data_IF_796676190178
#
_entry.id   IF_796676190178
#
_cell.length_a   1.000
_cell.length_b   1.000
_cell.length_c   1.000
_cell.angle_alpha   90.00
_cell.angle_beta   90.00
_cell.angle_gamma   90.00
#
_symmetry.space_group_name_H-M   'P 1'
#
loop_
_entity.id
_entity.type
_entity.pdbx_description
1 polymer ?
#
# COMPACT_ATOMS: atom_id res chain seq x y z
N UNK A 1 21.79 16.56 -3.51
CA UNK A 1 21.49 15.55 -4.70
C UNK A 1 20.33 15.37 -5.06
N UNK A 2 19.91 15.31 -6.53
CA UNK A 2 18.35 15.26 -6.66
C UNK A 2 18.50 13.27 -6.32
N UNK A 3 17.37 13.20 -5.60
CA UNK A 3 16.68 11.90 -5.01
C UNK A 3 15.68 11.55 -6.34
N UNK A 4 16.31 11.25 -7.57
CA UNK A 4 15.93 10.45 -8.48
C UNK A 4 14.26 9.27 -8.21
N UNK A 5 13.27 9.58 -9.14
CA UNK A 5 12.01 9.02 -8.97
C UNK A 5 11.91 7.90 -7.81
N UNK A 6 11.03 8.00 -7.10
CA UNK A 6 10.72 6.93 -5.67
C UNK A 6 9.77 6.30 -6.44
N UNK A 7 9.63 4.87 -7.11
CA UNK A 7 9.09 4.61 -7.10
C UNK A 7 8.23 4.08 -5.68
N UNK A 8 6.63 4.00 -5.60
CA UNK A 8 6.31 3.58 -4.65
C UNK A 8 4.84 2.38 -5.32
N UNK A 9 5.30 0.81 -5.21
CA UNK A 9 4.10 -0.10 -5.18
C UNK A 9 3.20 -0.34 -4.46
N UNK A 10 1.84 -0.58 -4.50
CA UNK A 10 0.61 -0.56 -3.64
C UNK A 10 -0.15 -1.41 -5.08
N UNK A 11 -0.13 -3.08 -3.79
CA UNK A 11 -1.34 -3.61 -3.76
C UNK A 11 -2.65 -3.75 -3.30
N UNK A 12 -3.68 -4.30 -3.58
CA UNK A 12 -4.78 -4.29 -2.56
C UNK A 12 -5.81 -5.43 -3.22
N UNK A 13 -5.95 -6.51 -1.50
CA UNK A 13 -5.89 -7.64 -2.10
C UNK A 13 -7.53 -7.30 -1.24
N UNK A 14 -8.75 -7.47 -1.54
CA UNK A 14 -10.21 -7.62 -1.00
C UNK A 14 -10.88 -8.15 -1.71
N UNK A 15 -11.30 -9.35 -0.91
CA UNK A 15 -12.27 -10.32 -1.34
C UNK A 15 -13.85 -9.53 -1.86
N UNK A 16 -14.07 -10.29 -3.20
CA UNK A 16 -15.54 -9.86 -3.60
C UNK A 16 -15.46 -8.32 -4.31
N UNK A 17 -14.62 -7.88 -4.28
CA UNK A 17 -14.45 -6.24 -4.07
C UNK A 17 -14.07 -5.49 -5.75
N UNK A 18 -14.47 -6.18 -6.93
CA UNK A 18 -14.65 -6.29 -8.10
C UNK A 18 -15.41 -4.67 -8.32
N UNK A 19 -16.41 -4.35 -8.22
CA UNK A 19 -17.21 -3.00 -8.26
C UNK A 19 -17.21 -2.10 -7.14
N UNK A 20 -16.40 -2.28 -6.16
CA UNK A 20 -15.46 -1.29 -5.71
C UNK A 20 -14.35 -0.68 -6.34
N UNK A 21 -13.68 -1.63 -6.65
CA UNK A 21 -12.43 -1.13 -7.24
C UNK A 21 -12.79 -0.65 -8.60
N UNK A 22 -13.62 -0.94 -9.25
CA UNK A 22 -13.53 -0.74 -10.98
C UNK A 22 -13.53 0.65 -11.42
N UNK A 23 -13.89 1.61 -10.25
CA UNK A 23 -13.63 3.24 -10.77
C UNK A 23 -12.38 3.62 -10.57
N UNK A 24 -11.25 2.43 -9.72
CA UNK A 24 -10.07 2.97 -9.51
C UNK A 24 -9.12 2.36 -10.73
N UNK A 25 -9.69 1.53 -11.84
CA UNK A 25 -8.94 0.85 -12.78
C UNK A 25 -9.21 1.86 -14.10
N UNK A 26 -10.33 3.26 -14.48
CA UNK A 26 -9.97 4.06 -15.09
C UNK A 26 -9.50 5.76 -14.37
N UNK A 27 -9.43 6.06 -15.45
CA UNK A 27 -8.26 7.50 -15.34
C UNK A 27 -9.57 8.58 -14.76
N UNK A 28 -9.05 8.98 -13.84
CA UNK A 28 -10.03 10.12 -12.99
C UNK A 28 -9.33 11.48 -12.92
N UNK A 29 -9.82 12.61 -13.57
CA UNK A 29 -9.00 13.88 -13.24
C UNK A 29 -9.21 14.35 -11.99
N UNK A 30 -10.37 14.05 -11.00
CA UNK A 30 -10.80 14.45 -9.55
C UNK A 30 -10.07 13.46 -8.58
N UNK A 31 -9.02 12.76 -8.79
CA UNK A 31 -7.90 12.34 -7.64
C UNK A 31 -6.64 12.77 -7.54
N UNK A 32 -6.38 12.77 -6.54
CA UNK A 32 -5.37 13.44 -6.59
C UNK A 32 -4.12 12.69 -6.74
N UNK A 33 -3.68 11.48 -7.53
CA UNK A 33 -3.15 10.49 -8.42
C UNK A 33 -3.54 10.14 -9.65
N UNK A 34 -2.89 10.39 -10.21
CA UNK A 34 -3.54 10.16 -11.99
C UNK A 34 -3.51 8.51 -12.42
N UNK A 35 -2.86 7.63 -11.58
CA UNK A 35 -2.00 6.32 -12.26
C UNK A 35 -3.81 5.61 -12.36
N UNK A 36 -3.62 4.26 -12.73
CA UNK A 36 -5.07 3.30 -12.21
C UNK A 36 -4.55 1.98 -11.57
N UNK A 37 -5.26 1.24 -11.14
CA UNK A 37 -5.31 0.09 -10.65
C UNK A 37 -4.85 -0.84 -11.40
N UNK A 38 -4.29 -2.02 -12.01
CA UNK A 38 -4.55 -2.84 -12.77
C UNK A 38 -5.01 -4.02 -12.15
N UNK A 39 -6.17 -5.23 -12.23
CA UNK A 39 -6.73 -5.73 -11.60
C UNK A 39 -5.45 -7.11 -12.25
N UNK A 40 -5.18 -8.11 -10.81
CA UNK A 40 -3.87 -8.95 -10.87
C UNK A 40 -4.78 -10.05 -11.08
N UNK A 41 -4.67 -10.99 -12.63
CA UNK A 41 -5.40 -12.28 -12.97
C UNK A 41 -5.54 -13.43 -12.17
N UNK A 42 -6.72 -13.92 -11.81
CA UNK A 42 -6.46 -14.86 -11.05
C UNK A 42 -6.55 -14.98 -9.48
N UNK A 43 -6.78 -13.61 -8.80
CA UNK A 43 -7.23 -13.20 -7.84
C UNK A 43 -8.41 -11.73 -7.50
N UNK A 44 -8.83 -11.85 -6.41
CA UNK A 44 -9.85 -10.20 -6.20
C UNK A 44 -8.82 -9.45 -5.54
N UNK A 45 -7.71 -9.29 -6.54
CA UNK A 45 -6.50 -8.06 -5.62
C UNK A 45 -6.28 -6.94 -7.14
N UNK A 46 -5.41 -6.45 -6.58
CA UNK A 46 -4.94 -4.97 -7.85
C UNK A 46 -3.63 -4.65 -7.15
N UNK A 47 -2.66 -4.16 -8.58
CA UNK A 47 -1.67 -3.34 -8.17
C UNK A 47 -1.86 -2.13 -8.81
N UNK A 48 -0.72 -0.95 -8.12
CA UNK A 48 -0.60 0.47 -8.92
C UNK A 48 0.99 0.70 -8.58
N UNK A 49 1.69 1.23 -9.69
CA UNK A 49 3.15 2.16 -9.09
C UNK A 49 2.84 3.16 -9.22
N UNK A 50 3.40 4.14 -8.54
CA UNK A 50 3.64 5.41 -8.18
C UNK A 50 5.46 6.10 -8.68
N UNK A 51 5.44 6.41 -10.03
CA UNK A 51 6.47 6.89 -10.07
C UNK A 51 6.92 8.20 -10.30
N UNK A 52 6.63 8.82 -8.79
CA UNK A 52 6.31 10.08 -8.27
C UNK A 52 5.62 10.04 -6.82
N UNK A 53 6.02 11.14 -5.44
CA UNK A 53 5.39 10.91 -4.61
C UNK A 53 4.43 11.69 -5.02
N UNK A 54 3.21 11.06 -5.47
CA UNK A 54 1.82 11.85 -6.12
C UNK A 54 0.86 10.62 -5.41
N UNK A 55 1.35 10.19 -4.31
CA UNK A 55 0.07 8.65 -3.59
C UNK A 55 0.04 10.07 -2.80
N UNK A 56 -0.24 10.47 -2.35
CA UNK A 56 -1.22 11.38 -1.49
C UNK A 56 -1.93 11.03 -1.19
N UNK A 57 -2.94 10.82 0.03
CA UNK A 57 -4.40 10.41 -0.21
C UNK A 57 -4.95 9.11 -0.37
N UNK A 58 -4.18 8.57 -0.72
CA UNK A 58 -4.30 6.79 -1.51
C UNK A 58 -4.96 6.19 -0.38
N UNK A 59 -3.87 5.90 1.09
CA UNK A 59 -4.46 5.56 1.97
C UNK A 59 -6.11 5.70 2.50
N UNK A 60 -6.26 7.04 2.90
CA UNK A 60 -7.63 7.75 3.17
C UNK A 60 -8.78 7.55 2.02
N UNK A 61 -8.40 7.44 0.60
CA UNK A 61 -9.68 7.18 -0.12
C UNK A 61 -9.56 5.21 0.15
N UNK A 62 -9.16 4.86 -0.25
CA UNK A 62 -8.98 3.00 0.18
C UNK A 62 -9.69 2.81 1.48
N UNK A 63 -9.69 3.94 2.32
CA UNK A 63 -10.29 3.44 3.92
C UNK A 63 -11.66 3.62 3.70
N UNK A 64 -12.15 4.82 2.74
CA UNK A 64 -13.16 5.09 2.58
C UNK A 64 -14.04 4.50 1.98
N UNK A 65 -13.36 3.83 1.35
CA UNK A 65 -14.03 2.77 -0.29
C UNK A 65 -15.35 1.79 0.60
N UNK A 66 -16.23 1.55 -0.09
CA UNK A 66 -17.24 0.96 0.35
C UNK A 66 -17.72 -0.80 0.37
N UNK A 67 -16.42 -0.91 1.12
CA UNK A 67 -16.06 -2.44 0.54
C UNK A 67 -16.93 -3.25 0.99
N UNK A 68 -17.03 -4.27 0.13
CA UNK A 68 -18.60 -5.84 0.35
C UNK A 68 -18.29 -6.44 1.62
N UNK A 69 -16.92 -6.52 1.59
CA UNK A 69 -16.05 -7.46 2.69
C UNK A 69 -14.96 -6.84 3.75
N UNK A 70 -15.40 -5.44 4.51
CA UNK A 70 -13.93 -4.46 4.99
C UNK A 70 -12.75 -5.54 5.81
N UNK A 71 -13.21 -6.66 6.38
CA UNK A 71 -12.31 -6.97 7.25
C UNK A 71 -11.56 -8.30 6.40
N UNK A 72 -11.73 -7.89 4.60
CA UNK A 72 -10.49 -9.02 4.19
C UNK A 72 -9.45 -8.14 3.20
N UNK A 73 -10.09 -6.65 3.73
CA UNK A 73 -9.15 -5.74 2.97
C UNK A 73 -7.44 -5.58 3.45
N UNK A 74 -6.32 -6.25 2.71
CA UNK A 74 -4.99 -5.85 2.82
C UNK A 74 -4.18 -5.25 1.52
N UNK A 75 -3.82 -4.31 2.13
CA UNK A 75 -3.27 -2.86 1.30
C UNK A 75 -1.58 -2.99 1.90
N UNK A 76 -1.03 -4.35 0.67
CA UNK A 76 0.23 -3.88 0.60
C UNK A 76 1.05 -2.84 0.07
N UNK A 77 2.15 -1.88 0.75
CA UNK A 77 2.45 -1.08 0.49
C UNK A 77 4.27 -1.28 0.76
N UNK A 78 5.31 -1.02 -0.59
CA UNK A 78 6.45 -0.74 -0.84
C UNK A 78 7.08 0.23 -1.37
N UNK A 79 7.60 1.33 -0.70
CA UNK A 79 8.69 2.28 -1.62
C UNK A 79 9.75 1.54 -2.26
N UNK A 80 10.94 1.75 -2.89
CA UNK A 80 11.66 1.24 -3.60
C UNK A 80 12.64 1.07 -2.34
N UNK A 81 12.98 1.88 -1.41
CA UNK A 81 13.69 1.44 -0.46
C UNK A 81 13.39 0.90 1.01
N UNK A 82 12.47 0.21 0.62
CA UNK A 82 11.69 -0.65 1.83
C UNK A 82 12.59 -2.13 1.39
N UNK A 83 12.27 -2.93 2.24
CA UNK A 83 13.11 -4.29 2.07
C UNK A 83 11.99 -5.13 2.03
N UNK A 84 10.80 -5.10 2.16
CA UNK A 84 9.69 -5.89 1.86
C UNK A 84 8.19 -4.85 2.26
N UNK A 85 7.21 -5.64 1.52
CA UNK A 85 5.96 -4.76 1.60
C UNK A 85 5.75 -4.79 3.21
N UNK A 86 5.68 -3.60 3.47
CA UNK A 86 4.29 -3.31 4.76
C UNK A 86 2.60 -4.05 4.44
N UNK A 87 2.10 -4.29 5.76
CA UNK A 87 0.52 -4.64 5.39
C UNK A 87 0.14 -3.70 6.24
N UNK A 88 -1.12 -2.86 5.77
CA UNK A 88 -2.27 -2.20 6.19
C UNK A 88 -3.68 -3.31 6.35
N UNK A 89 -4.52 -3.25 7.10
CA UNK A 89 -5.06 -4.13 7.46
C UNK A 89 -6.40 -2.89 7.43
N UNK A 90 -7.94 -3.27 6.75
CA UNK A 90 -8.94 -2.20 8.08
C UNK A 90 -9.33 -2.70 9.16
N UNK A 91 -9.42 -2.09 10.09
CA UNK A 91 -10.23 -2.02 11.39
C UNK A 91 -10.44 -1.13 12.29
N UNK A 92 -11.63 -1.39 12.60
CA UNK A 92 -12.41 -0.06 12.86
C UNK A 92 -12.94 0.90 11.85
N UNK A 93 -12.18 0.70 10.70
CA UNK A 93 -13.11 1.36 9.60
C UNK A 93 -11.55 2.08 9.10
N UNK A 94 -10.92 2.11 9.76
CA UNK A 94 -9.29 2.86 9.17
C UNK A 94 -8.21 1.87 9.03
N UNK A 95 -7.55 2.23 7.84
CA UNK A 95 -6.48 1.29 7.50
C UNK A 95 -5.45 1.35 8.66
N UNK A 96 -5.34 0.42 9.07
CA UNK A 96 -3.77 0.50 10.05
C UNK A 96 -2.63 -0.15 9.81
N UNK A 97 -1.66 -0.18 9.83
CA UNK A 97 -0.14 -0.82 9.76
C UNK A 97 -0.72 -2.18 10.68
N UNK A 98 0.08 -3.52 10.31
CA UNK A 98 0.20 -4.89 10.76
C UNK A 98 1.40 -4.78 11.36
N UNK A 99 2.09 -4.90 12.04
CA UNK A 99 3.49 -4.67 12.50
C UNK A 99 3.45 -6.05 12.04
N UNK A 100 4.98 -6.48 10.84
CA UNK A 100 5.22 -7.43 10.34
C UNK A 100 6.87 -8.25 11.38
N UNK A 101 6.70 -9.53 11.58
CA UNK A 101 7.89 -9.71 12.81
C UNK A 101 9.71 -9.38 12.21
N UNK A 102 10.12 -9.08 12.81
CA UNK A 102 11.50 -8.58 12.47
C UNK A 102 11.72 -7.68 11.73
N UNK A 103 10.87 -6.30 11.68
CA UNK A 103 10.37 -5.13 11.05
C UNK A 103 10.58 -3.94 11.85
N UNK A 104 10.97 -2.92 11.52
CA UNK A 104 11.51 -1.59 11.82
C UNK A 104 10.66 -0.61 10.74
N UNK A 105 10.04 0.07 10.96
CA UNK A 105 9.55 1.00 10.15
C UNK A 105 10.17 2.46 10.83
N UNK A 106 11.43 2.94 9.82
CA UNK A 106 11.47 4.76 10.61
C UNK A 106 10.64 5.56 9.84
N UNK A 107 10.52 6.80 10.37
CA UNK A 107 9.42 7.57 10.58
C UNK A 107 10.05 8.06 9.26
N UNK A 108 9.58 9.29 8.55
CA UNK A 108 9.97 10.32 7.75
C UNK A 108 8.49 10.86 8.12
N UNK A 109 9.00 12.02 7.88
CA UNK A 109 8.22 13.55 8.05
C UNK A 109 7.26 13.36 7.26
N UNK A 110 6.86 12.59 6.42
CA UNK A 110 5.87 11.77 5.22
C UNK A 110 5.35 10.58 5.62
N UNK A 111 5.06 10.27 6.73
CA UNK A 111 4.98 8.82 6.91
C UNK A 111 3.14 8.72 6.76
N UNK A 112 2.48 7.86 6.68
CA UNK A 112 3.06 6.41 6.23
C UNK A 112 3.89 6.27 5.17
N UNK A 113 3.38 6.92 4.06
CA UNK A 113 3.55 6.82 2.30
C UNK A 113 5.46 8.17 2.34
N UNK A 114 5.75 6.61 2.68
CA UNK A 114 7.58 7.21 2.35
C UNK A 114 8.71 7.51 3.50
N UNK A 115 7.92 6.85 4.51
CA UNK A 115 8.73 6.07 5.44
C UNK A 115 9.58 4.54 4.92
N UNK A 116 10.42 4.39 5.59
CA UNK A 116 11.16 2.95 5.40
C UNK A 116 11.12 1.93 5.95
N UNK A 117 10.27 0.98 5.24
CA UNK A 117 10.79 -0.22 6.27
C UNK A 117 11.65 -1.40 6.01
N UNK A 118 12.40 -1.36 7.58
CA UNK A 118 13.29 -2.12 7.16
C UNK A 118 13.51 -3.43 8.23
N UNK A 119 14.44 -4.75 7.43
CA UNK A 119 14.23 -6.28 8.36
C UNK A 119 15.70 -5.81 9.47
N UNK A 120 14.99 -6.16 10.28
CA UNK A 120 16.50 -5.92 11.88
C UNK A 120 16.90 -7.55 11.75
N UNK A 121 16.27 -8.82 10.77
CA UNK A 121 17.33 -9.98 10.86
C UNK A 121 17.39 -10.05 9.44
N UNK A 122 18.47 -8.93 8.97
CA UNK A 122 19.39 -8.64 7.87
C UNK A 122 20.95 -9.62 8.05
N UNK A 123 21.41 -10.21 9.25
CA UNK A 123 22.55 -10.27 9.56
C UNK A 123 22.38 -12.19 9.84
N UNK A 124 20.65 -12.39 10.06
CA UNK A 124 20.36 -13.57 10.62
C UNK A 124 19.74 -13.14 11.71
N UNK A 125 18.29 -14.36 11.94
CA UNK A 125 17.82 -14.23 13.20
C UNK A 125 18.64 -15.02 14.22
N UNK A 126 18.81 -14.55 15.73
CA UNK A 126 19.28 -15.76 16.62
C UNK A 126 18.51 -16.81 16.61
N UNK A 127 18.75 -17.92 15.87
CA UNK A 127 17.79 -18.92 16.27
C UNK A 127 17.44 -19.29 17.60
N UNK A 128 16.23 -19.14 18.03
CA UNK A 128 15.97 -19.03 19.26
C UNK A 128 15.46 -20.61 19.49
#
# INVERSE_FOLDING_TARGET
MARMSRDCEVIVIAFGAREAMEPLTQPDERREWHQCFEPIPGMDAWAIDFWRPNWTGILLHLEQMPWPFPKSVQVLLRDQDDDCFGLWMLHEGRLREVPLPCTVREADDVAPLGSRLTRTDREGCPVV
#
